data_IF_701694807054
#
_entry.id   IF_701694807054
#
_cell.length_a   1.000
_cell.length_b   1.000
_cell.length_c   1.000
_cell.angle_alpha   90.00
_cell.angle_beta   90.00
_cell.angle_gamma   90.00
#
_symmetry.space_group_name_H-M   'P 1'
#
loop_
_entity.id
_entity.type
_entity.pdbx_description
1 polymer ?
#
# COMPACT_ATOMS: atom_id res chain seq x y z
N UNK A 1 15.01 4.11 -6.02
CA UNK A 1 14.90 2.95 -4.99
C UNK A 1 14.23 3.08 -3.65
N UNK A 2 13.71 1.83 -3.63
CA UNK A 2 12.55 1.59 -2.58
C UNK A 2 13.03 1.95 -0.92
N UNK A 3 12.91 2.96 -0.31
CA UNK A 3 13.67 3.23 1.33
C UNK A 3 12.41 2.37 2.03
N UNK A 4 13.41 0.96 2.87
CA UNK A 4 12.32 0.45 3.76
C UNK A 4 12.06 1.43 5.11
N UNK A 5 11.22 1.65 5.14
CA UNK A 5 10.51 2.42 6.47
C UNK A 5 11.62 2.38 7.88
N UNK A 6 11.96 2.62 8.39
CA UNK A 6 12.77 2.49 9.58
C UNK A 6 12.53 2.13 11.31
N UNK A 7 11.49 2.75 10.92
CA UNK A 7 9.97 3.19 12.23
C UNK A 7 9.06 2.58 11.63
N UNK A 8 8.36 1.71 12.27
CA UNK A 8 6.74 1.39 12.28
C UNK A 8 6.03 2.77 12.08
N UNK A 9 6.44 3.70 12.46
CA UNK A 9 5.60 4.98 12.56
C UNK A 9 5.77 5.55 11.36
N UNK A 10 6.37 5.61 10.35
CA UNK A 10 6.42 6.12 9.16
C UNK A 10 5.51 5.37 8.51
N UNK A 11 5.25 3.88 8.39
CA UNK A 11 4.44 2.76 8.05
C UNK A 11 3.04 3.22 8.58
N UNK A 12 2.90 2.97 9.58
CA UNK A 12 1.53 3.91 10.10
C UNK A 12 0.99 5.03 9.54
N UNK A 13 2.08 5.78 9.19
CA UNK A 13 1.37 7.61 8.64
C UNK A 13 1.33 7.55 7.69
N UNK A 14 1.86 6.80 6.94
CA UNK A 14 1.49 6.38 5.32
C UNK A 14 -0.02 6.17 4.90
N UNK A 15 0.32 4.92 5.96
CA UNK A 15 -0.90 4.14 5.58
C UNK A 15 -2.22 4.93 6.18
N UNK A 16 -2.43 5.70 7.02
CA UNK A 16 -3.18 6.93 7.36
C UNK A 16 -3.29 7.83 6.16
N UNK A 17 -2.06 8.06 5.53
CA UNK A 17 -2.33 9.46 4.45
C UNK A 17 -3.10 9.14 3.29
N UNK A 18 -2.74 7.28 2.81
CA UNK A 18 -3.66 7.03 1.44
C UNK A 18 -5.46 6.57 2.28
N UNK A 19 -5.41 6.35 3.15
CA UNK A 19 -6.72 5.85 3.61
C UNK A 19 -7.34 7.76 3.76
N UNK A 20 -6.97 8.51 4.08
CA UNK A 20 -7.52 10.09 4.19
C UNK A 20 -7.50 10.51 3.12
N UNK A 21 -6.82 10.21 1.77
CA UNK A 21 -7.00 10.69 0.66
C UNK A 21 -8.31 9.74 -0.10
N UNK A 22 -8.66 8.58 0.73
CA UNK A 22 -9.66 8.03 -0.03
C UNK A 22 -9.42 7.22 -1.30
N UNK A 23 -7.97 6.07 -0.41
CA UNK A 23 -7.33 5.08 -0.83
C UNK A 23 -7.49 4.19 -0.40
N UNK A 24 -7.35 2.90 -1.08
CA UNK A 24 -7.14 1.69 -0.21
C UNK A 24 -5.53 1.78 0.62
N UNK A 25 -5.44 0.99 1.90
CA UNK A 25 -4.53 0.35 2.39
C UNK A 25 -5.07 -0.30 3.59
N UNK A 26 -3.99 -1.54 3.90
CA UNK A 26 -4.38 -2.23 4.84
C UNK A 26 -4.75 -1.47 6.18
N UNK A 27 -5.75 -2.57 6.49
CA UNK A 27 -6.83 -1.96 8.11
C UNK A 27 -5.52 -2.59 9.22
N UNK A 28 -5.04 -1.24 9.97
CA UNK A 28 -4.28 -2.00 11.20
C UNK A 28 -5.20 -2.53 12.55
N UNK A 29 -4.60 -3.41 12.45
CA UNK A 29 -5.37 -3.74 14.20
C UNK A 29 -5.10 -3.93 15.60
N UNK A 30 -3.20 -3.82 15.28
CA UNK A 30 -2.78 -3.37 16.59
C UNK A 30 -1.13 -2.91 16.18
N UNK A 31 -0.82 -1.94 16.70
CA UNK A 31 0.43 -1.20 16.95
C UNK A 31 0.79 -1.47 18.21
N UNK A 32 2.30 -1.69 17.97
CA UNK A 32 3.32 -2.34 19.41
C UNK A 32 4.82 -0.95 19.14
N UNK A 33 4.60 0.31 18.90
CA UNK A 33 5.88 1.05 18.75
C UNK A 33 7.01 0.86 19.54
N UNK A 34 6.57 0.13 20.75
CA UNK A 34 8.30 0.43 22.19
C UNK A 34 8.74 -1.09 21.34
N UNK A 35 8.18 -2.07 20.68
CA UNK A 35 8.69 -3.22 20.14
C UNK A 35 9.17 -3.29 18.23
N UNK A 36 8.47 -2.13 18.02
CA UNK A 36 8.93 -2.63 16.43
C UNK A 36 7.76 -3.03 16.00
N UNK A 37 6.48 -3.36 15.89
CA UNK A 37 5.50 -4.17 15.36
C UNK A 37 4.04 -3.96 15.37
N UNK A 38 3.81 -4.73 14.19
CA UNK A 38 2.23 -4.43 13.87
C UNK A 38 1.37 -5.56 13.47
N UNK A 39 0.32 -5.43 13.72
CA UNK A 39 -0.68 -6.57 13.06
C UNK A 39 -1.98 -6.05 12.16
N UNK A 40 -1.85 -5.69 10.47
CA UNK A 40 -2.99 -5.81 10.15
C UNK A 40 -3.20 -6.75 8.99
N UNK A 41 -3.97 -6.08 8.40
CA UNK A 41 -4.97 -6.91 7.28
C UNK A 41 -3.89 -7.48 6.14
N UNK A 42 -4.21 -9.21 5.85
CA UNK A 42 -3.60 -9.46 4.78
C UNK A 42 -4.26 -9.09 3.47
N UNK A 43 -3.93 -8.91 2.14
CA UNK A 43 -4.17 -8.03 1.34
C UNK A 43 -4.55 -8.89 0.17
N UNK A 44 -4.04 -9.78 0.35
CA UNK A 44 -3.96 -11.19 -0.19
C UNK A 44 -2.51 -11.22 -1.15
N UNK A 45 -2.12 -12.47 -2.36
CA UNK A 45 -1.20 -12.52 -2.72
C UNK A 45 -1.08 -12.46 -4.48
N UNK A 46 -2.71 -11.85 -4.76
CA UNK A 46 -2.81 -11.56 -5.88
C UNK A 46 -1.91 -9.92 -6.73
N UNK A 47 -1.06 -10.51 -7.67
CA UNK A 47 -0.03 -9.80 -7.97
C UNK A 47 -0.41 -8.28 -9.45
N UNK A 48 0.22 -8.19 -10.00
CA UNK A 48 -0.31 -7.57 -11.39
C UNK A 48 0.32 -8.32 -12.59
N UNK A 49 0.75 -9.77 -12.15
CA UNK A 49 1.03 -10.58 -12.99
C UNK A 49 0.24 -11.58 -13.57
N UNK A 50 0.17 -12.22 -14.16
CA UNK A 50 -0.47 -13.74 -14.92
C UNK A 50 0.19 -15.27 -13.89
N UNK A 51 -0.47 -15.94 -14.07
CA UNK A 51 0.10 -17.66 -13.91
C UNK A 51 1.73 -17.68 -14.46
N UNK A 52 2.08 -17.02 -16.00
CA UNK A 52 2.54 -17.35 -16.72
C UNK A 52 3.98 -16.21 -16.59
N UNK A 53 3.54 -15.29 -15.31
CA UNK A 53 4.48 -14.15 -15.25
C UNK A 53 4.31 -12.88 -16.37
N UNK A 54 3.49 -12.76 -17.32
CA UNK A 54 3.09 -11.81 -18.07
C UNK A 54 2.18 -10.46 -17.21
N UNK A 55 2.74 -9.34 -17.71
CA UNK A 55 1.88 -8.47 -17.61
C UNK A 55 0.00 -8.09 -17.04
N UNK A 56 -0.66 -7.91 -16.33
CA UNK A 56 -2.35 -7.88 -16.62
C UNK A 56 -2.17 -6.49 -17.39
N UNK A 57 -2.95 -6.12 -18.27
CA UNK A 57 -2.72 -4.88 -18.80
C UNK A 57 -4.11 -4.17 -17.83
N UNK A 58 -5.19 -4.39 -17.72
CA UNK A 58 -5.90 -3.89 -16.94
C UNK A 58 -5.55 -3.55 -15.53
N UNK A 59 -4.80 -4.42 -15.13
CA UNK A 59 -4.33 -4.02 -13.93
C UNK A 59 -3.40 -3.18 -13.51
N UNK A 60 -2.56 -2.74 -14.85
CA UNK A 60 -1.55 -1.76 -14.90
C UNK A 60 -2.30 -0.63 -15.21
N UNK A 61 -2.98 -0.60 -16.28
CA UNK A 61 -4.63 1.01 -16.37
C UNK A 61 -4.82 1.38 -14.67
N UNK A 62 -5.24 0.42 -14.48
CA UNK A 62 -5.50 0.96 -12.68
C UNK A 62 -5.06 1.26 -12.22
N UNK A 63 -3.46 0.74 -12.02
CA UNK A 63 -1.94 1.60 -11.15
C UNK A 63 -2.11 2.66 -11.56
N UNK A 64 -2.51 3.04 -13.25
CA UNK A 64 -1.97 4.30 -13.68
C UNK A 64 -2.79 5.55 -13.15
N UNK A 65 -3.94 4.99 -13.51
CA UNK A 65 -4.84 6.02 -13.18
C UNK A 65 -5.12 6.06 -11.47
N UNK A 66 -4.97 5.22 -11.18
CA UNK A 66 -4.47 5.62 -9.17
C UNK A 66 -3.68 6.28 -9.47
N UNK A 67 -2.66 6.33 -9.65
CA UNK A 67 -1.34 7.31 -9.22
C UNK A 67 -1.29 8.83 -10.16
N UNK A 68 -2.06 8.70 -11.27
CA UNK A 68 -2.51 10.13 -11.55
C UNK A 68 -3.29 10.57 -10.32
N UNK A 69 -4.45 10.17 -10.07
CA UNK A 69 -5.56 10.23 -8.72
C UNK A 69 -4.89 10.82 -7.89
N UNK A 70 -3.69 9.85 -7.52
CA UNK A 70 -2.74 10.15 -5.93
C UNK A 70 -2.09 11.52 -6.07
N UNK A 71 -1.75 11.88 -7.62
CA UNK A 71 -0.65 13.01 -7.80
C UNK A 71 -1.79 14.33 -7.47
N UNK A 72 -2.92 14.03 -7.98
CA UNK A 72 -3.96 15.46 -8.19
C UNK A 72 -4.44 15.93 -6.37
N UNK A 73 -4.27 14.79 -5.52
CA UNK A 73 -4.33 14.94 -3.93
C UNK A 73 -3.37 15.58 -2.97
N UNK A 74 -2.39 15.52 -3.69
CA UNK A 74 -0.99 15.62 -3.11
C UNK A 74 -0.43 17.24 -3.20
#
# INVERSE_FOLDING_TARGET
>A
MAQLAKDIRQFVGINQLILDNGFSAPHIFVEDFEKGLLIFEDLGCEGLLDQSGNPLEERYIACSELLASFHQKS
#
